data_IF_625932833152
#
_entry.id   IF_625932833152
#
_cell.length_a   1.000
_cell.length_b   1.000
_cell.length_c   1.000
_cell.angle_alpha   90.00
_cell.angle_beta   90.00
_cell.angle_gamma   90.00
#
_symmetry.space_group_name_H-M   'P 1'
#
loop_
_entity.id
_entity.type
_entity.pdbx_description
1 polymer ?
#
# COMPACT_ATOMS: atom_id res chain seq x y z
N UNK A 1 8.85 6.04 23.52
CA UNK A 1 7.80 4.50 23.49
C UNK A 1 7.15 4.67 22.48
N UNK A 2 6.54 3.79 21.70
CA UNK A 2 5.99 3.27 20.29
C UNK A 2 4.58 3.63 20.85
N UNK A 3 4.20 4.27 20.50
CA UNK A 3 2.41 5.00 20.55
C UNK A 3 1.93 4.47 18.98
N UNK A 4 1.74 4.02 18.13
CA UNK A 4 1.76 3.73 16.79
C UNK A 4 2.40 2.48 15.94
N UNK A 5 1.87 1.52 15.46
CA UNK A 5 2.42 0.71 14.85
C UNK A 5 1.87 0.68 13.21
N UNK A 6 2.15 0.64 12.57
CA UNK A 6 2.14 0.46 11.37
C UNK A 6 2.90 -0.22 9.89
N UNK A 7 2.07 -1.58 9.60
CA UNK A 7 2.53 -2.32 8.70
C UNK A 7 2.60 -2.09 7.34
N UNK A 8 3.05 -2.74 6.23
CA UNK A 8 3.08 -3.06 4.74
C UNK A 8 1.52 -4.48 5.40
N UNK A 9 1.39 -4.95 4.07
CA UNK A 9 0.51 -6.25 4.21
C UNK A 9 0.66 -7.34 3.27
N UNK A 10 1.06 -7.27 2.19
CA UNK A 10 1.74 -8.06 1.44
C UNK A 10 3.01 -8.70 1.50
N UNK A 11 3.71 -9.66 2.15
CA UNK A 11 4.85 -10.65 2.31
C UNK A 11 5.70 -9.75 3.39
N UNK A 12 5.13 -8.89 4.13
CA UNK A 12 5.08 -8.38 5.51
C UNK A 12 4.37 -8.87 6.58
N UNK A 13 3.15 -7.97 6.67
CA UNK A 13 2.15 -8.85 7.83
C UNK A 13 1.33 -10.24 7.55
N UNK A 14 0.86 -10.15 5.98
CA UNK A 14 0.44 -11.75 5.69
C UNK A 14 1.54 -12.27 4.88
N UNK A 15 1.73 -13.44 4.92
CA UNK A 15 3.00 -14.34 4.48
C UNK A 15 2.54 -14.20 2.85
N UNK A 16 3.48 -14.33 1.63
CA UNK A 16 3.04 -14.85 0.92
C UNK A 16 1.99 -16.02 0.68
N UNK A 17 1.64 -16.53 -0.30
CA UNK A 17 0.46 -17.42 -0.86
C UNK A 17 -0.57 -17.16 0.32
N UNK A 18 -0.68 -16.54 1.72
CA UNK A 18 -1.84 -16.40 2.27
C UNK A 18 -3.11 -15.88 2.08
N UNK A 19 -4.23 -16.79 2.41
CA UNK A 19 -5.68 -15.88 1.82
C UNK A 19 -5.76 -14.32 2.28
N UNK A 20 -5.53 -14.19 3.87
CA UNK A 20 -5.32 -12.81 4.62
C UNK A 20 -4.52 -13.23 6.16
N UNK A 21 -4.81 -12.07 6.77
CA UNK A 21 -4.08 -12.29 7.91
C UNK A 21 -3.91 -13.39 8.99
N UNK A 22 -2.94 -14.37 9.28
CA UNK A 22 -3.30 -15.22 10.84
C UNK A 22 -4.14 -14.77 11.89
N UNK A 23 -4.52 -15.48 12.76
CA UNK A 23 -5.36 -15.45 13.83
C UNK A 23 -4.12 -14.88 14.65
N UNK A 24 -2.94 -15.53 14.66
CA UNK A 24 -1.79 -14.43 15.98
C UNK A 24 -1.96 -13.13 15.40
N UNK A 25 -1.43 -12.47 13.79
CA UNK A 25 -1.42 -11.64 13.56
C UNK A 25 -2.53 -10.22 13.92
N UNK A 26 -3.53 -10.65 13.77
CA UNK A 26 -5.08 -10.34 14.42
C UNK A 26 -5.22 -9.96 15.53
N UNK A 27 -5.27 -11.19 16.57
CA UNK A 27 -4.45 -10.91 17.66
C UNK A 27 -3.62 -9.86 18.58
N UNK A 28 -2.49 -10.22 17.52
CA UNK A 28 -1.53 -9.04 18.09
C UNK A 28 -1.47 -7.48 17.67
N UNK A 29 -2.77 -7.41 16.50
CA UNK A 29 -2.83 -5.84 16.59
C UNK A 29 -4.20 -5.70 17.69
N UNK A 30 -5.05 -6.45 18.25
CA UNK A 30 -6.18 -6.51 19.37
C UNK A 30 -4.87 -6.27 20.43
N UNK A 31 -4.19 -6.83 20.86
CA UNK A 31 -3.20 -6.39 21.81
C UNK A 31 -2.17 -5.05 21.98
N UNK A 32 -2.16 -4.65 20.72
CA UNK A 32 -1.60 -3.16 20.62
C UNK A 32 -2.88 -2.13 21.13
N UNK A 33 -4.14 -2.41 20.31
CA UNK A 33 -5.43 -1.58 21.04
C UNK A 33 -5.69 -1.98 22.69
N UNK A 34 -5.93 -3.04 23.21
CA UNK A 34 -6.30 -3.24 24.41
C UNK A 34 -5.20 -2.16 25.49
N UNK A 35 -3.97 -2.11 24.99
CA UNK A 35 -2.76 -1.44 25.56
C UNK A 35 -2.66 0.05 24.90
N UNK A 36 -3.97 0.29 24.77
CA UNK A 36 -4.06 1.52 24.46
C UNK A 36 -3.24 2.41 23.52
N UNK A 37 -2.98 1.61 22.13
CA UNK A 37 -1.70 2.35 21.40
C UNK A 37 -2.85 1.89 20.16
N UNK A 38 -2.05 2.47 18.55
CA UNK A 38 -2.41 2.42 17.55
C UNK A 38 -2.42 1.64 16.62
N UNK A 39 -2.75 0.85 15.57
CA UNK A 39 -1.80 -0.31 15.27
C UNK A 39 -2.58 0.13 13.76
N UNK A 40 -2.35 -0.47 12.70
CA UNK A 40 -2.96 0.14 11.28
C UNK A 40 -2.10 -0.49 10.16
N UNK A 41 -2.73 -0.92 9.19
CA UNK A 41 -1.92 -1.13 7.91
C UNK A 41 -1.50 0.16 7.05
N UNK A 42 -0.68 -0.02 6.22
CA UNK A 42 -0.16 1.37 5.29
C UNK A 42 0.12 0.26 3.99
N UNK A 43 -0.65 0.83 3.08
CA UNK A 43 -0.93 -0.47 1.76
C UNK A 43 -1.27 0.17 0.32
N UNK A 44 -0.93 -0.20 -0.23
CA UNK A 44 -1.72 -0.03 -2.27
C UNK A 44 -2.82 -0.15 -2.77
N UNK A 45 -3.32 -0.88 -1.48
CA UNK A 45 -4.81 -1.85 -1.70
C UNK A 45 -5.95 -1.03 -1.41
N UNK A 46 -7.24 -0.76 -1.95
CA UNK A 46 -8.28 -0.08 -1.52
C UNK A 46 -8.66 -0.28 -0.06
N UNK A 47 -9.60 0.46 0.30
CA UNK A 47 -9.65 0.27 1.82
C UNK A 47 -11.16 -1.22 2.02
N UNK A 48 -12.07 -1.25 0.70
CA UNK A 48 -12.70 -2.43 0.21
C UNK A 48 -12.27 -3.21 0.49
N UNK A 49 -10.74 -4.21 0.37
CA UNK A 49 -10.17 -4.86 0.78
C UNK A 49 -10.28 -5.37 2.10
N UNK A 50 -9.85 -4.76 2.75
CA UNK A 50 -9.48 -5.29 3.94
C UNK A 50 -10.57 -6.06 4.82
N UNK A 51 -11.96 -5.98 4.54
CA UNK A 51 -12.49 -6.76 4.77
C UNK A 51 -12.16 -8.16 5.18
N UNK A 52 -11.65 -8.73 4.00
CA UNK A 52 -11.59 -10.03 3.93
C UNK A 52 -10.34 -10.79 4.00
N UNK A 53 -8.72 -9.27 4.09
CA UNK A 53 -7.71 -9.31 4.51
C UNK A 53 -7.46 -9.97 6.15
N UNK A 54 -8.35 -9.06 7.02
CA UNK A 54 -8.66 -9.42 8.20
C UNK A 54 -9.69 -10.26 8.67
N UNK A 55 -10.62 -10.83 8.42
CA UNK A 55 -11.37 -11.97 8.46
C UNK A 55 -12.63 -10.89 8.83
N UNK A 56 -13.05 -9.77 8.23
CA UNK A 56 -14.01 -8.83 8.66
C UNK A 56 -13.63 -8.48 10.60
N UNK A 57 -12.84 -8.04 10.55
CA UNK A 57 -12.39 -7.50 11.71
C UNK A 57 -11.73 -5.99 11.58
N UNK A 58 -12.55 -5.10 11.72
CA UNK A 58 -12.56 -3.91 11.25
C UNK A 58 -12.02 -2.93 12.36
N UNK A 59 -11.41 -3.96 13.55
CA UNK A 59 -10.53 -3.13 14.35
C UNK A 59 -9.00 -3.19 13.90
N UNK A 60 -8.59 -4.20 13.35
CA UNK A 60 -7.23 -4.51 12.66
C UNK A 60 -7.07 -3.20 11.45
N UNK A 61 -8.09 -2.16 10.89
CA UNK A 61 -7.80 -1.56 9.69
C UNK A 61 -8.86 -0.47 9.75
N UNK A 62 -9.11 0.09 11.09
CA UNK A 62 -10.06 1.33 11.68
C UNK A 62 -8.66 2.52 11.62
N UNK A 63 -8.06 2.23 11.86
CA UNK A 63 -6.89 3.43 11.61
C UNK A 63 -5.74 2.61 10.68
N UNK A 64 -5.48 3.44 9.96
CA UNK A 64 -4.24 3.07 8.76
C UNK A 64 -4.08 4.33 7.55
N UNK A 65 -3.83 3.88 6.26
CA UNK A 65 -3.67 4.34 5.13
C UNK A 65 -3.35 3.46 4.32
N UNK A 66 -4.19 4.46 3.27
CA UNK A 66 -4.77 3.03 2.18
C UNK A 66 -4.57 3.82 0.60
N UNK A 67 -4.16 2.47 -0.18
CA UNK A 67 -4.39 3.70 -1.65
C UNK A 67 -2.80 4.40 -1.72
N UNK A 68 -1.68 3.30 -1.07
CA UNK A 68 -0.36 4.21 -1.42
C UNK A 68 -0.21 5.34 -0.10
N UNK A 69 -1.61 5.27 1.05
CA UNK A 69 -0.98 6.81 1.52
C UNK A 69 -2.49 7.70 1.61
N UNK A 70 -3.13 7.63 0.55
CA UNK A 70 -3.92 8.54 -0.52
C UNK A 70 -5.03 8.70 0.41
N UNK A 71 -5.80 7.99 0.96
CA UNK A 71 -6.45 7.53 1.86
C UNK A 71 -5.86 7.59 3.71
N UNK A 72 -6.71 8.01 4.34
CA UNK A 72 -6.01 8.13 5.46
C UNK A 72 -7.32 7.81 6.63
N UNK A 73 -7.36 6.86 7.65
CA UNK A 73 -8.15 6.48 8.88
C UNK A 73 -8.00 6.81 10.02
N UNK A 74 -8.41 7.05 10.88
CA UNK A 74 -8.63 7.32 12.61
C UNK A 74 -9.74 6.87 12.90
N UNK A 75 -9.75 5.63 13.68
CA UNK A 75 -10.85 5.47 14.12
C UNK A 75 -12.05 4.89 13.60
N UNK A 76 -11.79 4.62 12.10
CA UNK A 76 -13.19 4.45 11.09
C UNK A 76 -13.22 5.27 10.66
N UNK A 77 -12.88 6.73 10.61
CA UNK A 77 -13.14 8.04 10.48
C UNK A 77 -12.08 8.47 9.28
N UNK A 78 -12.48 8.52 7.78
CA UNK A 78 -11.54 9.35 6.94
C UNK A 78 -11.01 10.26 7.26
N UNK A 79 -10.18 10.79 7.73
CA UNK A 79 -9.68 12.00 7.96
C UNK A 79 -8.87 12.47 7.06
N UNK A 80 -8.23 12.00 5.42
CA UNK A 80 -7.59 12.98 4.72
C UNK A 80 -7.75 11.79 3.89
N UNK A 81 -7.84 12.70 2.61
CA UNK A 81 -8.09 12.21 1.37
C UNK A 81 -6.81 13.22 0.02
N UNK A 82 -5.85 12.39 -0.90
CA UNK A 82 -5.12 12.80 -2.02
C UNK A 82 -5.90 12.54 -3.17
N UNK A 83 -6.76 13.03 -4.14
CA UNK A 83 -6.59 12.67 -5.21
C UNK A 83 -5.70 13.02 -6.54
N UNK A 84 -5.67 12.02 -7.50
CA UNK A 84 -4.70 11.98 -8.74
C UNK A 84 -5.17 13.42 -9.64
N UNK A 85 -3.89 13.75 -10.13
CA UNK A 85 -4.54 15.47 -11.15
C UNK A 85 -5.42 14.92 -12.49
N UNK A 86 -6.59 15.18 -12.72
CA UNK A 86 -7.35 14.68 -13.74
C UNK A 86 -6.58 14.95 -14.88
N UNK A 87 -5.70 15.92 -15.26
CA UNK A 87 -5.51 16.31 -16.78
C UNK A 87 -3.85 15.37 -16.61
N UNK A 88 -3.37 14.95 -15.77
CA UNK A 88 -1.90 13.82 -15.60
C UNK A 88 -2.65 12.82 -15.99
N UNK A 89 -3.79 12.01 -15.76
CA UNK A 89 -4.47 10.72 -15.91
C UNK A 89 -4.97 10.72 -16.78
N UNK A 90 -5.60 11.70 -17.59
CA UNK A 90 -5.89 11.97 -18.73
C UNK A 90 -5.03 11.83 -19.88
N UNK A 91 -3.39 12.35 -19.54
CA UNK A 91 -2.37 12.33 -20.55
C UNK A 91 -1.91 10.80 -20.54
N UNK A 92 -2.15 10.52 -18.88
CA UNK A 92 -1.63 9.05 -19.04
C UNK A 92 -2.33 7.82 -19.87
N UNK A 93 -3.76 8.16 -19.79
CA UNK A 93 -3.97 7.50 -20.78
C UNK A 93 -4.29 7.24 -21.93
N UNK A 94 -3.90 8.90 -22.62
CA UNK A 94 -3.21 9.02 -24.21
C UNK A 94 -2.09 8.68 -24.49
N UNK A 95 -1.02 8.52 -22.94
CA UNK A 95 0.23 7.96 -23.59
C UNK A 95 -0.36 6.05 -23.70
N UNK A 96 -0.98 6.05 -23.32
CA UNK A 96 -1.08 4.32 -23.00
C UNK A 96 -2.46 3.61 -24.31
N UNK A 97 -2.68 4.69 -25.07
CA UNK A 97 -3.48 4.14 -26.01
C UNK A 97 -2.85 3.36 -26.98
N UNK A 98 -1.02 3.96 -27.22
CA UNK A 98 -0.23 3.74 -28.23
C UNK A 98 0.65 2.29 -27.64
N UNK A 99 0.05 1.56 -26.45
CA UNK A 99 0.97 1.18 -25.89
C UNK A 99 0.16 -0.75 -25.77
N UNK A 100 0.25 -1.32 -26.82
CA UNK A 100 -0.41 -2.63 -26.83
C UNK A 100 -0.31 -3.18 -25.67
N UNK A 101 -1.39 -3.85 -25.21
CA UNK A 101 -1.66 -4.96 -24.27
C UNK A 101 -1.40 -3.96 -22.80
N UNK A 102 -2.05 -2.86 -22.64
CA UNK A 102 -1.64 -1.81 -21.80
C UNK A 102 -2.96 -0.80 -21.07
N UNK A 103 -3.15 -0.79 -20.42
CA UNK A 103 -4.65 -0.40 -20.12
C UNK A 103 -4.19 0.67 -18.66
N UNK A 104 -4.82 1.84 -18.35
CA UNK A 104 -5.27 2.21 -16.92
C UNK A 104 -6.44 2.23 -16.87
N UNK A 105 -6.02 1.77 -15.24
CA UNK A 105 -7.39 1.37 -13.84
C UNK A 105 -7.52 2.17 -13.14
N UNK A 106 -8.53 2.76 -12.98
CA UNK A 106 -9.11 2.99 -12.17
C UNK A 106 -9.82 3.20 -10.65
N UNK A 107 -10.03 3.07 -9.49
CA UNK A 107 -10.86 2.32 -8.60
C UNK A 107 -12.28 3.35 -8.04
N UNK A 108 -13.25 2.48 -7.91
CA UNK A 108 -14.21 3.15 -7.01
C UNK A 108 -13.73 3.00 -5.57
N UNK A 109 -13.10 3.65 -4.66
CA UNK A 109 -12.67 2.95 -3.68
C UNK A 109 -13.38 3.43 -2.51
N UNK A 110 -15.49 4.12 -2.75
CA UNK A 110 -16.37 4.36 -1.40
C UNK A 110 -17.15 3.42 -2.14
N UNK A 111 -17.05 2.79 -3.58
CA UNK A 111 -17.98 1.51 -3.48
C UNK A 111 -17.48 0.11 -3.21
N UNK A 112 -17.32 -0.82 -3.75
CA UNK A 112 -17.46 -2.33 -3.94
C UNK A 112 -15.53 -2.55 -4.09
N UNK A 113 -14.71 -1.14 -4.72
CA UNK A 113 -13.45 -1.20 -4.92
C UNK A 113 -13.25 -1.90 -6.19
N UNK A 114 -14.39 -2.28 -7.15
CA UNK A 114 -14.09 -2.55 -8.18
C UNK A 114 -13.31 -1.67 -8.95
N UNK A 115 -12.23 -1.97 -9.44
CA UNK A 115 -11.56 -1.33 -11.25
C UNK A 115 -12.10 -1.09 -11.95
N UNK A 116 -11.99 0.15 -13.34
CA UNK A 116 -12.82 0.39 -14.40
C UNK A 116 -11.31 0.70 -15.29
N UNK A 117 -11.75 -0.39 -16.24
CA UNK A 117 -10.69 -0.04 -17.22
C UNK A 117 -10.76 1.17 -17.93
N UNK A 118 -9.80 1.92 -18.64
CA UNK A 118 -10.07 3.10 -19.14
C UNK A 118 -9.16 2.95 -21.23
N UNK A 119 -9.50 2.46 -22.00
CA UNK A 119 -9.27 2.08 -22.90
C UNK A 119 -10.09 2.82 -23.93
N UNK A 120 -10.07 3.45 -25.10
CA UNK A 120 -10.47 3.99 -25.99
C UNK A 120 -10.40 2.65 -27.47
N UNK A 121 -9.10 2.12 -27.50
CA UNK A 121 -8.51 1.20 -28.35
C UNK A 121 -8.72 -0.42 -27.44
N UNK A 122 -9.84 -0.87 -26.89
CA UNK A 122 -10.17 -2.23 -26.52
C UNK A 122 -9.42 -3.25 -27.30
N UNK A 123 -9.59 -3.13 -28.72
CA UNK A 123 -8.91 -4.25 -30.18
C UNK A 123 -7.40 -4.39 -29.35
N UNK A 124 -6.36 -3.75 -28.75
CA UNK A 124 -5.44 -3.58 -28.40
C UNK A 124 -4.94 -4.21 -27.15
N UNK A 125 -5.78 -4.92 -26.61
CA UNK A 125 -6.21 -5.67 -25.08
C UNK A 125 -6.25 -7.46 -26.04
N UNK A 126 -6.76 -7.30 -27.27
CA UNK A 126 -6.97 -8.46 -27.74
C UNK A 126 -5.28 -9.62 -27.93
N UNK A 127 -6.04 -10.65 -27.32
CA UNK A 127 -4.56 -11.43 -26.83
C UNK A 127 -3.94 -11.08 -25.55
N UNK A 128 -4.28 -10.37 -24.87
CA UNK A 128 -3.83 -9.97 -23.62
C UNK A 128 -4.80 -10.53 -22.69
N UNK A 129 -5.09 -11.82 -22.21
CA UNK A 129 -6.59 -11.70 -21.32
C UNK A 129 -5.55 -11.25 -19.94
N UNK A 130 -3.95 -11.54 -19.12
CA UNK A 130 -4.44 -10.72 -18.18
C UNK A 130 -4.58 -9.63 -17.54
N UNK A 131 -4.67 -8.48 -18.73
CA UNK A 131 -4.76 -7.22 -18.58
C UNK A 131 -6.35 -7.09 -18.32
N UNK A 132 -7.55 -8.08 -18.65
CA UNK A 132 -8.62 -7.79 -18.67
C UNK A 132 -9.07 -9.16 -17.29
N UNK A 133 -8.60 -10.07 -17.51
CA UNK A 133 -8.69 -11.28 -16.40
C UNK A 133 -8.89 -10.70 -14.90
N UNK A 134 -6.98 -9.89 -14.84
CA UNK A 134 -6.60 -9.81 -12.97
C UNK A 134 -8.08 -9.04 -12.59
N UNK A 135 -8.91 -8.29 -13.76
CA UNK A 135 -9.80 -6.92 -13.17
C UNK A 135 -11.20 -7.68 -13.94
N UNK A 136 -11.29 -8.63 -14.81
CA UNK A 136 -13.11 -8.65 -14.11
C UNK A 136 -13.85 -7.28 -14.37
N UNK A 137 -13.60 -6.43 -14.84
CA UNK A 137 -13.86 -5.37 -14.51
C UNK A 137 -14.77 -4.63 -15.64
N UNK A 138 -15.46 -3.60 -15.71
CA UNK A 138 -16.19 -3.09 -16.47
C UNK A 138 -14.73 -1.98 -17.59
N UNK A 139 -14.92 -1.89 -18.77
CA UNK A 139 -14.33 -1.16 -19.76
C UNK A 139 -15.14 0.26 -19.86
N UNK A 140 -14.06 1.32 -19.98
CA UNK A 140 -14.75 2.42 -20.32
C UNK A 140 -13.70 3.21 -21.40
N UNK A 141 -14.30 4.38 -22.45
CA UNK A 141 -13.38 4.99 -23.70
C UNK A 141 -12.60 5.82 -22.58
N UNK A 142 -13.25 6.52 -22.01
CA UNK A 142 -12.27 7.73 -21.22
C UNK A 142 -12.89 7.80 -19.62
N UNK A 143 -12.12 8.87 -19.67
CA UNK A 143 -12.12 8.92 -17.58
C UNK A 143 -13.34 9.69 -17.49
N UNK A 144 -14.46 9.42 -16.34
CA UNK A 144 -15.36 10.66 -16.00
C UNK A 144 -15.05 11.61 -15.45
N UNK A 145 -15.52 12.69 -15.10
CA UNK A 145 -15.73 14.00 -14.28
C UNK A 145 -15.20 13.91 -13.15
N UNK A 146 -15.08 12.62 -12.65
CA UNK A 146 -15.14 12.36 -11.00
C UNK A 146 -13.95 12.56 -11.01
N UNK A 147 -13.07 13.16 -9.79
CA UNK A 147 -11.85 13.03 -8.95
C UNK A 147 -11.55 11.37 -8.49
N UNK A 148 -10.17 11.04 -9.15
CA UNK A 148 -10.16 9.50 -8.98
C UNK A 148 -8.93 9.69 -7.95
N UNK A 149 -9.03 9.13 -6.86
CA UNK A 149 -7.95 8.38 -5.95
C UNK A 149 -7.16 7.64 -6.55
N UNK A 150 -7.20 6.15 -6.28
CA UNK A 150 -6.19 5.30 -6.85
C UNK A 150 -6.50 4.62 -8.38
N UNK A 151 -5.40 4.60 -8.87
CA UNK A 151 -4.90 4.45 -9.94
C UNK A 151 -4.00 3.25 -10.55
N UNK A 152 -4.18 2.83 -11.41
CA UNK A 152 -3.17 1.73 -11.85
C UNK A 152 -2.99 1.36 -13.31
N UNK A 153 -2.10 1.21 -13.53
CA UNK A 153 -1.50 0.66 -14.77
C UNK A 153 -1.21 -0.94 -15.23
N UNK A 154 -2.23 -1.22 -15.67
CA UNK A 154 -2.22 -2.73 -16.12
C UNK A 154 -1.37 -3.21 -17.43
N UNK A 155 -0.19 -3.88 -17.59
CA UNK A 155 0.68 -3.92 -18.54
C UNK A 155 1.24 -5.56 -19.03
N UNK A 156 0.74 -6.35 -20.05
CA UNK A 156 0.87 -7.37 -19.86
C UNK A 156 2.62 -8.02 -20.68
N UNK A 157 3.23 -8.94 -20.37
CA UNK A 157 4.41 -9.75 -20.56
C UNK A 157 5.35 -9.00 -19.32
N UNK A 158 6.54 -9.20 -19.87
CA UNK A 158 7.76 -9.72 -18.43
C UNK A 158 7.71 -7.88 -17.92
N UNK A 159 8.63 -8.28 -16.99
CA UNK A 159 9.02 -7.19 -16.29
C UNK A 159 9.34 -5.81 -16.57
N UNK A 160 10.53 -6.30 -17.44
CA UNK A 160 11.13 -5.41 -18.34
C UNK A 160 10.20 -4.68 -19.31
N UNK A 161 8.99 -4.91 -19.55
CA UNK A 161 8.05 -4.17 -20.37
C UNK A 161 7.17 -3.17 -19.47
N UNK A 162 7.02 -3.78 -18.24
CA UNK A 162 6.57 -2.76 -17.02
C UNK A 162 7.28 -1.95 -17.21
N UNK A 163 8.99 -2.08 -16.53
CA UNK A 163 10.18 -0.77 -16.39
C UNK A 163 9.98 0.19 -17.22
N UNK A 164 9.65 -0.09 -18.82
CA UNK A 164 9.71 0.77 -20.00
C UNK A 164 8.74 1.27 -20.06
N UNK A 165 7.76 0.80 -19.30
CA UNK A 165 5.91 1.64 -19.55
C UNK A 165 6.11 2.84 -18.68
N UNK A 166 6.37 2.41 -17.21
CA UNK A 166 6.74 3.46 -16.30
C UNK A 166 7.87 4.25 -16.39
N UNK A 167 8.87 4.21 -17.35
CA UNK A 167 9.98 5.15 -17.61
C UNK A 167 9.46 6.10 -18.66
N UNK A 168 8.50 5.72 -19.40
CA UNK A 168 7.43 6.52 -20.16
C UNK A 168 6.60 7.36 -20.10
N UNK A 169 6.03 6.92 -18.98
CA UNK A 169 4.79 7.49 -18.16
C UNK A 169 5.45 8.26 -17.12
N UNK A 170 6.36 8.44 -16.57
CA UNK A 170 7.43 9.19 -15.56
C UNK A 170 7.78 10.79 -16.47
N UNK A 171 7.84 10.37 -18.08
CA UNK A 171 8.63 11.52 -18.96
C UNK A 171 7.29 12.24 -19.10
N UNK A 172 6.52 11.53 -19.50
CA UNK A 172 5.02 12.16 -20.02
C UNK A 172 4.10 12.61 -19.39
N UNK A 173 3.86 12.33 -17.74
CA UNK A 173 3.12 12.63 -17.03
C UNK A 173 4.00 13.43 -15.58
N UNK A 174 4.59 14.43 -15.37
CA UNK A 174 5.75 14.51 -14.41
C UNK A 174 4.93 14.72 -12.98
N UNK A 175 3.21 15.27 -12.99
CA UNK A 175 2.33 15.13 -12.24
C UNK A 175 2.01 14.28 -11.39
N UNK A 176 2.89 13.11 -11.49
CA UNK A 176 2.23 11.59 -10.86
C UNK A 176 3.78 11.17 -10.92
N UNK A 177 3.26 9.97 -9.43
CA UNK A 177 4.61 9.22 -9.50
C UNK A 177 4.04 7.87 -9.87
N UNK A 178 4.89 6.99 -10.81
CA UNK A 178 4.76 5.19 -10.59
C UNK A 178 5.60 4.27 -10.13
N UNK A 179 5.15 3.57 -9.46
CA UNK A 179 5.69 2.70 -8.19
C UNK A 179 5.15 1.15 -8.56
N UNK A 180 6.07 0.20 -8.18
CA UNK A 180 5.39 -1.04 -8.28
C UNK A 180 5.43 -1.71 -6.88
N UNK A 181 4.01 -2.13 -6.77
CA UNK A 181 3.91 -2.59 -5.36
C UNK A 181 4.68 -3.48 -4.68
N UNK A 182 4.95 -4.41 -5.65
CA UNK A 182 5.63 -5.86 -5.40
C UNK A 182 6.71 -5.88 -6.47
N UNK A 183 7.57 -6.81 -6.25
CA UNK A 183 8.64 -7.56 -7.14
C UNK A 183 7.99 -8.15 -8.35
N UNK A 184 6.82 -8.92 -8.45
CA UNK A 184 5.95 -9.82 -8.87
C UNK A 184 4.63 -9.48 -9.45
N UNK A 185 3.85 -8.07 -8.61
CA UNK A 185 2.55 -7.59 -9.23
C UNK A 185 3.12 -6.98 -10.76
N UNK A 186 2.03 -7.28 -11.89
CA UNK A 186 1.95 -7.15 -13.03
C UNK A 186 1.48 -5.83 -13.11
N UNK A 187 1.78 -4.81 -12.42
CA UNK A 187 1.19 -3.78 -12.66
C UNK A 187 1.81 -2.49 -11.63
N UNK A 188 1.80 -1.22 -11.80
CA UNK A 188 2.25 0.18 -11.71
C UNK A 188 1.33 0.40 -10.78
N UNK A 189 1.52 0.81 -9.49
CA UNK A 189 0.77 2.15 -8.70
C UNK A 189 0.70 3.55 -9.56
N UNK A 190 -0.20 4.14 -9.40
CA UNK A 190 -0.12 5.38 -9.38
C UNK A 190 -0.37 6.51 -8.54
N UNK A 191 0.11 7.26 -8.26
CA UNK A 191 0.66 8.56 -7.01
C UNK A 191 0.91 9.55 -7.08
N UNK A 192 -0.34 10.50 -6.72
CA UNK A 192 0.09 12.54 -7.09
C UNK A 192 1.25 12.35 -6.94
N UNK A 193 2.41 13.26 -7.54
CA UNK A 193 3.72 13.45 -7.45
C UNK A 193 4.30 14.27 -5.84
N UNK A 194 5.16 13.27 -5.63
CA UNK A 194 5.62 13.17 -3.92
C UNK A 194 4.88 12.57 -3.34
N UNK A 195 3.67 12.05 -3.45
CA UNK A 195 2.83 11.27 -2.36
C UNK A 195 3.06 9.52 -2.34
N UNK A 196 3.14 9.59 -0.94
CA UNK A 196 3.63 7.92 -1.20
C UNK A 196 3.65 7.40 0.47
N UNK A 197 3.44 5.98 0.94
CA UNK A 197 3.43 5.81 1.94
C UNK A 197 4.08 6.36 2.59
N UNK A 198 5.06 6.87 3.07
CA UNK A 198 5.71 7.96 3.80
C UNK A 198 4.73 9.15 4.25
N UNK A 199 4.18 10.07 3.11
CA UNK A 199 3.12 11.00 3.33
C UNK A 199 2.22 10.14 3.83
N UNK A 200 1.41 9.14 4.17
CA UNK A 200 0.73 8.69 4.54
C UNK A 200 0.68 8.06 5.98
N UNK A 201 1.90 7.65 6.66
CA UNK A 201 2.53 7.86 7.87
C UNK A 201 2.77 8.94 8.28
N UNK A 202 2.92 10.11 8.07
CA UNK A 202 3.10 11.68 8.08
C UNK A 202 1.56 12.08 8.68
N UNK A 203 1.23 11.94 7.63
CA UNK A 203 -0.31 12.12 7.96
C UNK A 203 -1.32 11.84 9.32
N UNK A 204 -0.94 10.20 9.48
CA UNK A 204 -1.43 9.26 10.10
C UNK A 204 -0.97 10.02 11.73
N UNK A 205 0.52 10.20 11.80
CA UNK A 205 1.04 10.56 13.04
C UNK A 205 0.24 12.35 13.28
N UNK A 206 0.48 13.25 12.49
CA UNK A 206 -0.37 14.26 12.95
C UNK A 206 -2.05 14.01 13.35
N UNK A 207 -2.59 13.45 12.56
CA UNK A 207 -4.32 13.56 13.12
C UNK A 207 -3.80 12.59 14.38
N UNK A 208 -2.56 12.05 14.93
CA UNK A 208 -2.84 11.27 16.21
C UNK A 208 -2.41 11.75 17.16
N UNK A 209 -1.29 13.25 17.00
CA UNK A 209 -0.51 14.04 17.64
C UNK A 209 0.80 13.18 18.46
N UNK A 210 1.25 12.07 17.40
CA UNK A 210 2.27 11.87 18.19
C UNK A 210 3.64 11.67 16.99
N UNK A 211 4.71 11.96 17.53
CA UNK A 211 5.61 11.93 16.84
C UNK A 211 6.11 11.05 15.48
N UNK A 212 7.49 11.04 15.00
CA UNK A 212 7.88 9.69 14.03
C UNK A 212 8.49 9.55 15.04
N UNK A 213 9.47 9.38 16.16
CA UNK A 213 10.26 8.62 16.94
C UNK A 213 8.93 7.58 17.98
N UNK A 214 7.97 7.69 17.98
CA UNK A 214 6.92 7.19 18.60
C UNK A 214 6.38 6.47 17.53
N UNK A 215 6.42 6.01 16.22
CA UNK A 215 5.82 5.66 15.25
C UNK A 215 6.83 4.19 15.12
N UNK A 216 6.48 2.88 14.66
CA UNK A 216 7.29 1.97 14.60
C UNK A 216 6.62 1.64 13.03
N UNK A 217 7.37 1.41 11.80
CA UNK A 217 7.15 0.99 10.99
C UNK A 217 7.30 -0.24 10.21
N UNK A 218 6.81 -1.48 9.58
CA UNK A 218 7.43 -2.46 9.16
C UNK A 218 6.86 -2.74 7.38
N UNK A 219 7.87 -3.48 6.83
CA UNK A 219 7.79 -3.40 5.29
C UNK A 219 9.21 -4.50 4.68
N UNK A 220 8.81 -4.58 3.35
CA UNK A 220 9.66 -5.67 2.72
C UNK A 220 10.06 -5.23 1.12
N UNK A 221 9.31 -4.27 0.58
CA UNK A 221 9.32 -4.07 -1.08
C UNK A 221 9.80 -2.38 -1.10
N UNK A 222 10.05 -2.52 -2.61
CA UNK A 222 10.17 -0.59 -3.03
C UNK A 222 9.19 0.18 -2.62
N UNK A 223 8.29 0.30 -2.61
CA UNK A 223 7.10 1.45 -2.46
C UNK A 223 6.68 1.33 -0.45
N UNK A 224 7.42 0.37 -0.41
CA UNK A 224 7.63 0.79 1.30
C UNK A 224 9.24 1.63 1.53
N UNK A 225 10.10 1.80 0.70
CA UNK A 225 11.29 2.17 0.98
C UNK A 225 11.04 3.85 1.66
N UNK A 226 9.97 4.71 0.92
CA UNK A 226 9.84 5.99 1.41
C UNK A 226 9.88 5.81 3.26
N UNK A 227 8.85 5.07 3.68
CA UNK A 227 8.42 4.96 4.70
C UNK A 227 9.26 4.20 5.93
N UNK A 228 10.37 3.44 5.62
CA UNK A 228 11.62 2.91 6.03
C UNK A 228 12.75 3.97 6.26
N UNK A 229 12.59 4.56 4.97
CA UNK A 229 13.86 5.72 5.50
C UNK A 229 13.43 6.75 6.33
N UNK A 230 12.36 7.23 6.66
CA UNK A 230 11.22 8.40 7.01
C UNK A 230 11.16 7.78 8.47
N UNK A 231 11.18 7.16 8.79
CA UNK A 231 10.83 6.75 10.05
C UNK A 231 11.83 6.03 11.19
N UNK A 232 12.27 6.53 12.44
CA UNK A 232 13.30 6.10 12.69
C UNK A 232 13.35 4.93 13.49
N UNK A 233 12.26 3.98 13.96
CA UNK A 233 11.47 2.72 14.10
C UNK A 233 11.29 1.93 13.06
N UNK A 234 12.01 1.89 12.04
CA UNK A 234 11.46 1.21 10.96
C UNK A 234 11.81 -0.23 11.02
N UNK A 235 11.36 -1.09 10.62
CA UNK A 235 12.00 -2.50 10.64
C UNK A 235 11.51 -3.00 9.21
N UNK A 236 12.45 -4.11 8.74
CA UNK A 236 12.29 -5.06 7.93
C UNK A 236 12.17 -6.35 8.26
N UNK A 237 11.26 -7.35 7.46
CA UNK A 237 11.16 -8.74 7.50
C UNK A 237 12.28 -9.34 6.57
N UNK A 238 12.89 -10.69 7.48
CA UNK A 238 14.05 -11.37 6.80
C UNK A 238 13.65 -11.56 5.50
N UNK A 239 12.32 -11.59 5.21
CA UNK A 239 12.61 -11.92 3.16
C UNK A 239 12.11 -10.35 2.88
N UNK A 240 12.68 -9.43 3.22
CA UNK A 240 12.43 -7.59 2.89
C UNK A 240 13.52 -7.87 1.52
N UNK A 241 13.83 -6.64 0.17
CA UNK A 241 14.14 -6.84 -0.41
C UNK A 241 15.72 -6.38 0.45
N UNK A 242 16.59 -6.37 -0.55
CA UNK A 242 18.43 -5.93 0.12
C UNK A 242 17.80 -4.40 0.22
N UNK A 243 17.43 -3.63 -0.67
CA UNK A 243 17.39 -1.80 -0.77
C UNK A 243 16.59 -1.88 1.32
N UNK A 244 15.54 -2.90 1.13
CA UNK A 244 14.69 -2.22 2.35
C UNK A 244 15.14 -2.50 3.33
N UNK A 245 16.44 -3.86 3.48
CA UNK A 245 16.88 -4.31 4.87
C UNK A 245 17.71 -3.39 5.15
N UNK A 246 18.79 -2.46 4.06
CA UNK A 246 19.39 -1.75 4.35
C UNK A 246 19.23 -0.62 4.57
N UNK A 247 17.61 -0.15 4.67
CA UNK A 247 17.69 0.87 5.11
C UNK A 247 16.75 1.42 6.50
N UNK A 248 16.27 -0.04 6.39
CA UNK A 248 15.76 -0.40 8.26
C UNK A 248 16.58 -0.26 9.03
N UNK A 249 16.16 0.66 10.14
CA UNK A 249 16.63 0.46 11.64
C UNK A 249 16.67 -0.80 12.06
N UNK A 250 15.60 -1.73 12.42
CA UNK A 250 15.47 -2.87 13.04
C UNK A 250 15.21 -3.78 12.11
N UNK A 251 15.69 -5.38 12.35
CA UNK A 251 15.63 -6.71 11.34
C UNK A 251 14.76 -7.47 12.17
N UNK A 252 13.82 -8.08 12.05
CA UNK A 252 12.62 -9.24 12.66
C UNK A 252 13.04 -10.38 11.72
N UNK A 253 12.29 -11.87 12.64
CA UNK A 253 12.74 -12.95 11.15
C UNK A 253 11.98 -12.41 10.00
N UNK A 254 11.17 -13.46 9.15
CA UNK A 254 10.36 -13.60 8.18
C UNK A 254 9.18 -13.48 8.31
N UNK A 255 8.04 -12.81 6.78
CA UNK A 255 6.51 -13.07 6.94
C UNK A 255 5.94 -14.05 7.37
N UNK A 256 6.61 -15.41 6.95
CA UNK A 256 5.46 -16.76 7.08
C UNK A 256 6.21 -16.92 8.27
N UNK A 257 6.52 -16.39 9.34
CA UNK A 257 6.92 -17.68 11.08
C UNK A 257 5.80 -16.24 11.99
N UNK A 258 5.13 -15.09 11.54
CA UNK A 258 4.54 -13.69 11.93
C UNK A 258 5.29 -13.27 12.75
N UNK A 259 6.64 -12.50 12.20
CA UNK A 259 7.24 -12.23 12.64
C UNK A 259 6.94 -10.47 13.54
N UNK A 260 6.13 -9.92 12.48
CA UNK A 260 5.32 -8.64 12.62
C UNK A 260 4.38 -8.85 13.59
N UNK A 261 3.61 -10.14 13.72
CA UNK A 261 2.94 -10.30 15.06
C UNK A 261 3.46 -10.47 16.37
N UNK A 262 4.88 -11.00 16.20
CA UNK A 262 5.40 -11.44 17.36
C UNK A 262 6.25 -9.76 18.05
N UNK A 263 6.18 -9.08 17.19
CA UNK A 263 7.22 -7.88 17.57
C UNK A 263 5.74 -6.51 17.69
N UNK A 264 5.07 -6.85 17.52
CA UNK A 264 3.28 -5.92 17.45
C UNK A 264 2.90 -6.67 19.23
N UNK A 265 3.09 -7.79 19.66
CA UNK A 265 3.13 -8.36 21.01
C UNK A 265 3.95 -7.75 21.76
N UNK A 266 5.32 -7.29 21.81
CA UNK A 266 6.09 -6.82 22.39
C UNK A 266 6.19 -5.30 22.44
N UNK A 267 5.68 -4.60 21.64
CA UNK A 267 5.23 -2.89 21.50
C UNK A 267 4.06 -3.15 22.86
N UNK A 268 2.84 -4.35 22.65
CA UNK A 268 2.28 -3.80 23.81
C UNK A 268 2.33 -4.79 24.41
N UNK A 269 3.14 -5.05 25.19
CA UNK A 269 3.79 -5.62 26.62
C UNK A 269 4.55 -4.20 27.11
N UNK A 270 5.60 -4.00 26.51
CA UNK A 270 6.16 -2.97 26.57
C UNK A 270 5.74 -1.51 26.77
N UNK A 271 4.01 -1.18 26.22
CA UNK A 271 3.32 0.23 26.95
C UNK A 271 3.25 -0.22 28.03
N UNK A 272 2.99 -1.08 29.07
CA UNK A 272 2.82 -1.31 30.28
C UNK A 272 3.65 -1.28 31.53
N UNK A 273 4.98 -1.38 30.52
CA UNK A 273 6.58 -1.45 31.72
C UNK A 273 7.02 -0.12 31.47
N UNK A 274 7.27 0.77 30.27
CA UNK A 274 7.93 1.81 29.60
C UNK A 274 9.68 1.18 29.10
N UNK A 275 9.47 -0.01 28.50
CA UNK A 275 10.57 -0.98 28.42
C UNK A 275 10.73 -0.58 26.90
N UNK A 276 11.96 -0.53 26.26
CA UNK A 276 11.86 -1.10 24.88
C UNK A 276 12.12 -2.47 24.33
N UNK A 277 10.94 -2.69 23.22
CA UNK A 277 10.74 -4.15 22.52
C UNK A 277 12.07 -4.88 22.84
N UNK A 278 11.97 -6.08 22.59
CA UNK A 278 13.03 -6.78 22.75
C UNK A 278 13.61 -6.97 21.48
N UNK A 279 13.47 -6.84 20.08
CA UNK A 279 14.02 -6.75 18.79
C UNK A 279 14.49 -5.21 18.72
N UNK A 280 14.53 -4.21 19.34
CA UNK A 280 14.31 -2.87 19.57
C UNK A 280 16.11 -2.49 20.04
N UNK A 281 16.74 -4.01 19.92
CA UNK A 281 17.80 -3.57 21.38
C UNK A 281 19.20 -4.12 20.37
#
# INVERSE_FOLDING_TARGET
>A
MIKLALTDLDDTLIPVGAPRATDRAIAAMHAMVDAGLHVGPVTGRVPSAMGWMFAGDATCFATGAFCNGQMVYIDGELTHQEVLDPASLARAQDVLEDVEGAALAVYDVFGDGQAILIKRNVASLEGHPEVMSEVGHPTRAELGPTPWIKANVHVSGPRERLVRVRDLLRAECPGLDFVFPSPTAPLIDITPRGWDKAAGVRELARELGVTLEEVATFGDSENDLPMISAVPNSVAVANASADVAKAARWHIGPSRDDSVAAALEQIAAAAATGDMPAFMR
#
